data_IF_715078610003
#
_entry.id   IF_715078610003
#
_cell.length_a   1.000
_cell.length_b   1.000
_cell.length_c   1.000
_cell.angle_alpha   90.00
_cell.angle_beta   90.00
_cell.angle_gamma   90.00
#
_symmetry.space_group_name_H-M   'P 1'
#
loop_
_entity.id
_entity.type
_entity.pdbx_description
1 polymer ?
#
# COMPACT_ATOMS: atom_id res chain seq x y z
N UNK A 1 0.08 2.84 -1.78
CA UNK A 1 -0.59 2.64 -2.49
C UNK A 1 -0.64 1.30 -3.72
N UNK A 2 1.03 1.62 -4.30
CA UNK A 2 1.25 0.55 -5.03
C UNK A 2 0.92 -1.36 -4.72
N UNK A 3 1.59 -1.20 -3.34
CA UNK A 3 1.37 -2.91 -3.01
C UNK A 3 0.00 -3.63 -2.77
N UNK A 4 -0.59 -2.95 -2.24
CA UNK A 4 -2.44 -3.06 -1.79
C UNK A 4 -2.89 -3.34 -3.65
N UNK A 5 -2.76 -2.08 -4.77
CA UNK A 5 -3.17 -2.41 -6.10
C UNK A 5 -2.53 -3.91 -6.74
N UNK A 6 -1.63 -3.77 -6.65
CA UNK A 6 -0.82 -5.11 -7.09
C UNK A 6 -1.35 -6.43 -6.36
N UNK A 7 -1.29 -6.31 -4.76
CA UNK A 7 -2.00 -7.66 -3.98
C UNK A 7 -3.55 -7.58 -4.50
N UNK A 8 -3.99 -6.84 -4.92
CA UNK A 8 -5.43 -6.92 -5.06
C UNK A 8 -5.85 -7.27 -6.80
N UNK A 9 -4.86 -6.62 -7.83
CA UNK A 9 -5.06 -7.69 -9.51
C UNK A 9 -4.65 -9.14 -8.74
N UNK A 10 -3.32 -9.50 -8.02
CA UNK A 10 -3.25 -10.56 -8.17
C UNK A 10 -4.29 -11.35 -7.46
N UNK A 11 -5.71 -11.38 -6.65
CA UNK A 11 -6.33 -11.66 -6.03
C UNK A 11 -6.34 -11.84 -4.72
N UNK A 12 -4.99 -11.60 -3.64
CA UNK A 12 -4.19 -12.15 -3.08
C UNK A 12 -5.28 -10.88 -1.70
N UNK A 13 -6.02 -9.68 -2.21
CA UNK A 13 -6.64 -9.08 -1.30
C UNK A 13 -8.01 -8.77 -1.95
N UNK A 14 -9.05 -9.05 -1.24
CA UNK A 14 -10.24 -9.15 -2.14
C UNK A 14 -11.28 -8.03 -1.04
N UNK A 15 -12.28 -7.81 -1.73
CA UNK A 15 -13.31 -6.80 -1.66
C UNK A 15 -14.80 -7.75 -0.94
N UNK A 16 -15.40 -8.26 0.19
CA UNK A 16 -16.48 -9.05 0.42
C UNK A 16 -17.30 -8.60 1.48
N UNK A 17 -18.39 -8.28 1.03
CA UNK A 17 -19.21 -7.13 2.07
C UNK A 17 -18.54 -6.11 2.57
N UNK A 18 -18.17 -5.27 1.38
CA UNK A 18 -17.57 -3.88 2.20
C UNK A 18 -16.44 -3.61 3.03
N UNK A 19 -16.04 -4.94 3.58
CA UNK A 19 -14.66 -5.10 3.93
C UNK A 19 -13.31 -5.88 2.65
N UNK A 20 -12.56 -5.70 3.59
CA UNK A 20 -11.45 -6.18 2.57
C UNK A 20 -11.08 -7.72 3.39
N UNK A 21 -10.52 -8.91 2.51
CA UNK A 21 -10.22 -9.90 3.16
C UNK A 21 -8.83 -10.14 1.90
N UNK A 22 -8.42 -11.05 2.78
CA UNK A 22 -6.73 -12.21 2.48
C UNK A 22 -7.29 -13.28 1.54
N UNK A 23 -6.89 -13.50 0.69
CA UNK A 23 -6.61 -15.06 0.20
C UNK A 23 -5.40 -15.35 0.55
N UNK A 24 -5.23 -15.89 1.56
CA UNK A 24 -3.56 -16.64 2.33
C UNK A 24 -3.40 -17.66 1.69
N UNK A 25 -4.46 -18.16 0.50
CA UNK A 25 -3.34 -19.48 -0.75
C UNK A 25 -2.50 -18.60 -1.54
N UNK A 26 -2.69 -17.13 -1.76
CA UNK A 26 -2.14 -16.76 -2.73
C UNK A 26 -1.25 -15.64 -2.12
N UNK A 27 -1.58 -15.16 -0.85
CA UNK A 27 -0.79 -13.86 -0.37
C UNK A 27 0.86 -14.21 -0.56
N UNK A 28 1.07 -15.77 0.01
CA UNK A 28 2.69 -15.51 -0.37
C UNK A 28 3.56 -15.25 -1.81
N UNK A 29 2.64 -16.00 -2.54
CA UNK A 29 3.26 -15.97 -4.03
C UNK A 29 3.50 -14.52 -4.86
N UNK A 30 1.85 -13.43 -3.99
CA UNK A 30 1.59 -12.29 -4.26
C UNK A 30 3.01 -11.65 -3.77
N UNK A 31 3.12 -11.63 -2.75
CA UNK A 31 4.68 -11.07 -1.79
C UNK A 31 5.72 -11.27 -2.37
N UNK A 32 6.27 -12.67 -2.72
CA UNK A 32 7.40 -12.85 -3.70
C UNK A 32 7.40 -11.85 -5.01
N UNK A 33 6.29 -11.86 -5.64
CA UNK A 33 6.59 -11.41 -7.23
C UNK A 33 6.54 -10.07 -6.63
N UNK A 34 6.00 -9.23 -5.65
CA UNK A 34 6.07 -7.49 -5.47
C UNK A 34 7.23 -7.49 -5.04
N UNK A 35 7.73 -7.97 -4.48
CA UNK A 35 9.64 -8.42 -3.67
C UNK A 35 10.55 -8.49 -5.32
N UNK A 36 10.17 -9.23 -5.62
CA UNK A 36 10.88 -9.54 -6.73
C UNK A 36 11.25 -8.27 -7.58
N UNK A 37 10.06 -7.35 -8.09
CA UNK A 37 9.62 -6.69 -9.33
C UNK A 37 10.11 -5.61 -8.51
N UNK A 38 10.07 -4.93 -7.71
CA UNK A 38 10.61 -4.35 -6.88
C UNK A 38 12.27 -3.88 -6.69
N UNK A 39 12.92 -5.00 -6.17
CA UNK A 39 14.28 -5.03 -5.40
C UNK A 39 15.12 -5.53 -7.41
N UNK A 40 14.40 -5.44 -8.50
CA UNK A 40 15.07 -5.95 -9.38
C UNK A 40 15.09 -4.22 -10.53
N UNK A 41 13.90 -3.61 -10.24
CA UNK A 41 14.30 -2.34 -10.39
C UNK A 41 14.94 -1.51 -9.79
N UNK A 42 15.17 -2.06 -8.21
CA UNK A 42 16.48 -1.27 -7.54
C UNK A 42 17.59 -1.90 -8.20
N UNK A 43 17.88 -3.23 -8.07
CA UNK A 43 19.42 -3.83 -8.91
C UNK A 43 20.10 -3.17 -10.01
N UNK A 44 19.17 -2.55 -10.59
CA UNK A 44 19.08 -2.31 -12.32
C UNK A 44 19.35 -0.76 -12.60
N UNK A 45 18.99 -0.11 -11.21
CA UNK A 45 18.18 0.98 -11.51
C UNK A 45 17.58 1.70 -12.83
N UNK A 46 17.03 0.67 -13.31
CA UNK A 46 15.58 1.18 -14.26
C UNK A 46 14.24 1.78 -13.94
N UNK A 47 14.86 3.54 -14.17
CA UNK A 47 13.53 4.46 -13.49
C UNK A 47 12.65 4.42 -14.88
N UNK A 48 13.03 3.67 -16.43
CA UNK A 48 11.64 3.78 -17.02
C UNK A 48 10.16 2.53 -16.30
N UNK A 49 11.23 1.53 -15.84
CA UNK A 49 10.18 0.56 -15.26
C UNK A 49 9.98 1.52 -14.08
N UNK A 50 10.37 1.95 -13.36
CA UNK A 50 10.00 2.50 -11.85
C UNK A 50 8.97 3.90 -12.20
N UNK A 51 9.12 4.13 -13.35
CA UNK A 51 7.90 5.52 -13.43
C UNK A 51 6.68 4.59 -14.24
N UNK A 52 6.97 3.40 -15.04
CA UNK A 52 5.82 2.84 -15.49
C UNK A 52 4.83 2.00 -14.17
N UNK A 53 5.82 1.21 -13.49
CA UNK A 53 5.03 0.49 -12.04
C UNK A 53 4.42 1.97 -10.99
N UNK A 54 5.00 3.03 -11.02
CA UNK A 54 4.23 3.84 -10.45
C UNK A 54 2.71 4.56 -11.09
N UNK A 55 2.68 4.76 -12.44
CA UNK A 55 1.58 5.02 -13.12
C UNK A 55 0.79 4.09 -13.04
N UNK A 56 0.96 2.53 -13.09
CA UNK A 56 -0.01 1.40 -12.92
C UNK A 56 -0.95 1.48 -11.59
N UNK A 57 0.30 1.47 -10.49
CA UNK A 57 -0.12 1.30 -9.39
C UNK A 57 -0.43 1.99 -8.19
N UNK A 58 -0.12 3.35 -8.65
CA UNK A 58 -0.27 4.57 -7.52
C UNK A 58 -1.52 5.77 -7.60
N UNK A 59 -2.26 4.71 -7.92
CA UNK A 59 -3.56 5.45 -8.04
C UNK A 59 -4.38 4.89 -6.65
N UNK A 60 -5.06 5.56 -6.17
CA UNK A 60 -6.59 4.96 -5.38
C UNK A 60 -7.80 4.64 -5.93
N UNK A 61 -7.90 3.44 -5.76
CA UNK A 61 -8.84 2.70 -6.71
C UNK A 61 -10.49 3.36 -5.90
N UNK A 62 -11.45 3.67 -6.43
CA UNK A 62 -12.77 4.20 -6.37
C UNK A 62 -12.90 3.48 -5.18
N UNK A 63 -13.47 2.06 -4.91
CA UNK A 63 -13.87 1.18 -3.73
C UNK A 63 -12.95 1.01 -2.49
N UNK A 64 -11.40 1.63 -3.00
CA UNK A 64 -10.75 2.25 -1.78
C UNK A 64 -11.04 3.48 -1.15
N UNK A 65 -11.42 4.64 -1.87
CA UNK A 65 -11.47 5.75 -1.71
C UNK A 65 -12.97 5.85 -1.06
N UNK A 66 -13.98 4.70 -1.12
CA UNK A 66 -15.46 4.69 -0.17
C UNK A 66 -15.12 3.97 1.22
N UNK A 67 -13.90 3.10 0.98
CA UNK A 67 -13.59 2.65 2.08
C UNK A 67 -12.87 3.68 3.28
N UNK A 68 -12.56 4.60 2.34
CA UNK A 68 -11.66 5.63 3.44
C UNK A 68 -12.72 6.70 3.93
N UNK A 69 -13.48 6.94 2.84
CA UNK A 69 -14.66 7.37 3.03
C UNK A 69 -15.57 7.34 4.97
N UNK A 70 -15.81 6.12 4.98
CA UNK A 70 -16.54 5.92 5.91
C UNK A 70 -15.80 5.72 7.58
N UNK A 71 -13.92 6.13 7.32
CA UNK A 71 -13.21 5.60 8.49
C UNK A 71 -13.00 7.05 8.81
N UNK A 72 -13.51 8.25 8.52
CA UNK A 72 -13.04 9.92 8.54
C UNK A 72 -13.97 10.27 10.23
N UNK A 73 -14.33 9.49 10.91
CA UNK A 73 -14.14 9.74 12.48
C UNK A 73 -12.77 9.29 13.40
N UNK A 74 -11.87 8.45 12.45
CA UNK A 74 -10.61 7.56 13.12
C UNK A 74 -9.78 8.14 12.97
N UNK A 75 -8.92 9.15 13.84
CA UNK A 75 -7.73 10.23 13.37
C UNK A 75 -6.35 9.24 12.67
N UNK A 76 -5.84 9.88 11.73
CA UNK A 76 -5.02 9.74 11.07
C UNK A 76 -3.93 9.25 11.89
N UNK A 77 -3.24 10.02 12.40
CA UNK A 77 -1.51 9.50 13.16
C UNK A 77 -2.40 10.26 14.59
N UNK A 78 -1.37 10.06 14.97
CA UNK A 78 -0.56 10.65 16.47
C UNK A 78 -0.45 12.27 16.69
N UNK A 79 -0.59 13.23 17.21
CA UNK A 79 0.58 14.13 17.86
C UNK A 79 0.67 14.04 19.61
N UNK A 80 2.44 13.49 19.42
CA UNK A 80 2.84 13.10 20.30
C UNK A 80 3.01 14.44 21.70
N UNK A 81 1.87 14.46 22.79
CA UNK A 81 2.76 15.22 23.99
C UNK A 81 3.68 15.06 24.48
N UNK A 82 5.10 15.69 24.39
CA UNK A 82 6.26 14.86 25.20
C UNK A 82 6.18 15.97 26.90
N UNK A 83 6.19 14.84 27.55
CA UNK A 83 6.12 15.87 29.08
C UNK A 83 7.50 16.72 29.35
N UNK A 84 8.54 16.60 28.62
CA UNK A 84 9.93 17.54 28.58
C UNK A 84 10.41 17.72 27.52
N UNK A 85 10.13 18.59 26.63
CA UNK A 85 10.81 18.96 25.37
C UNK A 85 12.01 19.60 25.54
N UNK A 86 12.45 19.18 24.73
CA UNK A 86 14.23 19.25 24.39
C UNK A 86 14.57 20.30 23.51
N UNK A 87 15.39 21.39 23.94
CA UNK A 87 15.20 22.69 23.13
C UNK A 87 15.88 22.32 22.23
N UNK A 88 16.42 21.99 21.15
CA UNK A 88 16.74 22.13 20.13
C UNK A 88 17.83 23.25 19.81
N UNK A 89 19.29 22.79 19.94
CA UNK A 89 20.79 23.60 20.34
C UNK A 89 21.30 24.14 18.65
#
# INVERSE_FOLDING_TARGET
MMEFNFRSEQGAIRRVNGRYEIDYTKLPSAIEKVSKELLEIEATGDRARAEAWFKKYDSVPSELQSALRSVTDVPVDIDPVQPFPEPVQ
#
